data_IF_478446995670
#
_entry.id   IF_478446995670
#
_cell.length_a   1.000
_cell.length_b   1.000
_cell.length_c   1.000
_cell.angle_alpha   90.00
_cell.angle_beta   90.00
_cell.angle_gamma   90.00
#
_symmetry.space_group_name_H-M   'P 1'
#
loop_
_entity.id
_entity.type
_entity.pdbx_description
1 polymer ?
#
# COMPACT_ATOMS: atom_id res chain seq x y z
N UNK A 1 -81.13 42.66 5.11
CA UNK A 1 -79.23 42.20 6.05
C UNK A 1 -79.30 40.56 5.18
N UNK A 2 -78.47 40.39 4.03
CA UNK A 2 -77.97 38.87 3.74
C UNK A 2 -76.75 39.08 2.64
N UNK A 3 -75.44 39.90 2.75
CA UNK A 3 -74.42 39.72 2.13
C UNK A 3 -72.97 39.79 2.83
N UNK A 4 -72.92 39.29 4.13
CA UNK A 4 -71.52 39.07 4.69
C UNK A 4 -70.90 37.86 5.38
N UNK A 5 -71.40 36.79 3.99
CA UNK A 5 -70.89 35.44 4.57
C UNK A 5 -70.38 34.67 3.89
N UNK A 6 -69.74 35.31 2.24
CA UNK A 6 -69.32 34.23 1.39
C UNK A 6 -67.37 35.13 0.91
N UNK A 7 -66.68 35.60 2.22
CA UNK A 7 -65.12 36.23 2.13
C UNK A 7 -64.33 35.40 2.99
N UNK A 8 -64.68 34.48 4.00
CA UNK A 8 -63.85 34.02 5.21
C UNK A 8 -63.99 32.30 4.27
N UNK A 9 -63.81 31.80 3.60
CA UNK A 9 -63.96 30.46 2.75
C UNK A 9 -62.66 30.54 1.97
N UNK A 10 -61.90 31.66 1.66
CA UNK A 10 -60.77 31.89 0.62
C UNK A 10 -59.28 31.38 1.34
N UNK A 11 -59.34 32.58 2.50
CA UNK A 11 -57.81 32.77 3.47
C UNK A 11 -56.90 31.77 3.85
N UNK A 12 -57.91 30.58 3.96
CA UNK A 12 -57.06 29.72 4.85
C UNK A 12 -56.51 28.64 3.27
N UNK A 13 -56.73 29.08 2.35
CA UNK A 13 -56.13 28.15 1.33
C UNK A 13 -55.05 28.78 0.85
N UNK A 14 -54.92 30.22 0.60
CA UNK A 14 -53.92 31.21 0.33
C UNK A 14 -53.12 31.35 1.37
N UNK A 15 -53.41 31.24 2.42
CA UNK A 15 -52.25 31.58 3.92
C UNK A 15 -51.30 30.52 3.64
N UNK A 16 -51.29 28.77 3.14
CA UNK A 16 -50.80 27.65 2.81
C UNK A 16 -50.05 28.10 1.93
N UNK A 17 -50.47 28.52 0.95
CA UNK A 17 -49.23 28.36 -0.21
C UNK A 17 -48.22 29.81 -0.12
N UNK A 18 -48.72 30.61 0.54
CA UNK A 18 -47.90 31.99 0.98
C UNK A 18 -46.85 31.36 1.89
N UNK A 19 -46.63 30.48 2.88
CA UNK A 19 -45.80 29.71 3.84
C UNK A 19 -45.07 28.85 2.98
N UNK A 20 -45.45 28.11 2.18
CA UNK A 20 -44.62 27.50 1.79
C UNK A 20 -43.73 27.94 0.38
N UNK A 21 -44.54 29.09 -0.42
CA UNK A 21 -43.64 30.04 -1.05
C UNK A 21 -42.39 30.35 -0.54
N UNK A 22 -43.02 30.94 0.91
CA UNK A 22 -41.35 31.87 1.60
C UNK A 22 -40.51 30.60 2.00
N UNK A 23 -41.08 29.28 2.50
CA UNK A 23 -40.35 28.13 3.01
C UNK A 23 -38.99 27.98 1.31
N UNK A 24 -39.60 28.10 0.18
CA UNK A 24 -38.65 27.54 -1.40
C UNK A 24 -37.70 28.86 -1.33
N UNK A 25 -38.68 29.87 -1.16
CA UNK A 25 -37.68 31.12 -1.67
C UNK A 25 -36.42 31.00 -0.05
N UNK A 26 -36.44 30.58 0.92
CA UNK A 26 -35.39 31.03 1.89
C UNK A 26 -34.93 29.90 1.83
N UNK A 27 -35.10 28.41 1.04
CA UNK A 27 -34.05 27.55 0.75
C UNK A 27 -33.66 27.96 -0.66
N UNK A 28 -34.00 28.24 -1.79
CA UNK A 28 -33.49 29.02 -2.36
C UNK A 28 -32.04 29.85 -2.12
N UNK A 29 -32.33 31.09 -1.55
CA UNK A 29 -31.65 32.08 -0.73
C UNK A 29 -30.69 31.41 0.11
N UNK A 30 -30.98 30.86 0.78
CA UNK A 30 -29.89 29.89 1.55
C UNK A 30 -28.91 28.98 0.60
N UNK A 31 -29.32 28.49 -0.28
CA UNK A 31 -28.56 27.58 -1.37
C UNK A 31 -27.45 28.22 -2.50
N UNK A 32 -28.30 29.60 -2.77
CA UNK A 32 -27.43 30.46 -3.50
C UNK A 32 -26.34 31.48 -2.43
N UNK A 33 -26.94 31.65 -1.26
CA UNK A 33 -26.17 32.20 -0.63
C UNK A 33 -24.75 31.54 -0.26
N UNK A 34 -25.14 30.20 -0.18
CA UNK A 34 -23.52 28.61 0.49
C UNK A 34 -22.95 28.53 -1.29
N UNK A 35 -23.61 28.71 -2.45
CA UNK A 35 -23.06 28.87 -3.14
C UNK A 35 -22.33 29.89 -4.18
N UNK A 36 -22.52 31.16 -3.44
CA UNK A 36 -21.96 32.46 -3.24
C UNK A 36 -20.28 32.55 -2.48
N UNK A 37 -20.65 31.70 -1.25
CA UNK A 37 -19.24 31.35 -0.25
C UNK A 37 -18.52 30.49 -0.42
N UNK A 38 -18.77 29.15 -1.34
CA UNK A 38 -18.19 28.42 -2.14
C UNK A 38 -17.32 28.73 -3.16
N UNK A 39 -17.92 29.84 -3.98
CA UNK A 39 -17.45 30.65 -5.09
C UNK A 39 -16.38 31.61 -4.73
N UNK A 40 -16.08 31.94 -3.56
CA UNK A 40 -15.31 33.01 -3.14
C UNK A 40 -14.09 32.59 -1.98
N UNK A 41 -13.28 31.35 -2.82
CA UNK A 41 -12.07 30.94 -2.05
C UNK A 41 -10.91 30.97 -2.30
N UNK A 42 -10.08 31.97 -2.98
CA UNK A 42 -8.74 32.27 -2.95
C UNK A 42 -8.17 32.26 -4.63
N UNK A 43 -8.61 33.33 -4.92
CA UNK A 43 -7.71 34.00 -6.00
C UNK A 43 -6.81 34.63 -5.18
N UNK A 44 -4.97 34.11 -6.01
CA UNK A 44 -3.91 34.79 -6.00
C UNK A 44 -3.35 35.23 -4.82
N UNK A 45 -2.02 35.14 -3.88
CA UNK A 45 -0.98 35.54 -3.70
C UNK A 45 0.16 34.20 -3.95
N UNK A 46 1.09 34.83 -4.54
CA UNK A 46 2.20 34.65 -5.58
C UNK A 46 3.03 35.72 -4.31
N UNK A 47 3.96 34.40 -4.25
CA UNK A 47 5.83 35.24 -3.29
C UNK A 47 6.26 33.98 -2.86
N UNK A 48 7.74 33.74 -3.57
CA UNK A 48 8.15 33.54 -4.07
C UNK A 48 9.45 31.71 -3.86
N UNK A 49 10.14 31.87 -5.47
CA UNK A 49 10.59 30.65 -5.50
C UNK A 49 11.97 31.31 -4.87
N UNK A 50 12.21 30.53 -3.89
CA UNK A 50 13.93 30.42 -3.50
C UNK A 50 14.38 28.89 -4.28
N UNK A 51 15.57 29.30 -4.87
CA UNK A 51 16.81 28.70 -5.57
C UNK A 51 17.35 27.47 -4.79
N UNK A 52 17.07 26.20 -4.60
CA UNK A 52 17.96 25.50 -4.23
C UNK A 52 19.48 25.13 -5.28
N UNK A 53 20.20 26.54 -4.52
CA UNK A 53 21.82 25.76 -4.87
C UNK A 53 22.22 24.87 -4.62
N UNK A 54 23.30 23.76 -5.24
CA UNK A 54 23.48 22.61 -5.24
C UNK A 54 25.00 23.14 -4.20
N UNK A 55 24.80 22.33 -3.32
CA UNK A 55 25.84 22.43 -2.50
C UNK A 55 26.51 20.43 -2.55
N UNK A 56 27.06 20.65 -2.92
CA UNK A 56 28.29 18.99 -3.16
C UNK A 56 28.82 19.35 -1.72
N UNK A 57 28.65 18.04 -0.56
CA UNK A 57 29.59 18.04 0.18
C UNK A 57 30.01 16.82 0.30
N UNK A 58 30.69 15.84 0.19
CA UNK A 58 31.21 14.76 -0.11
C UNK A 58 31.47 14.22 1.72
N UNK A 59 31.28 13.46 2.11
CA UNK A 59 31.55 12.44 3.19
C UNK A 59 31.28 11.37 3.00
N UNK A 60 32.72 10.74 2.69
CA UNK A 60 33.87 9.86 3.25
C UNK A 60 33.18 9.29 4.67
N UNK A 61 32.60 8.14 4.67
CA UNK A 61 32.69 7.77 5.55
C UNK A 61 33.69 6.35 5.54
N UNK A 62 34.42 6.30 6.42
CA UNK A 62 35.55 4.87 6.96
C UNK A 62 34.83 4.03 7.70
N UNK A 63 34.46 2.57 7.14
CA UNK A 63 34.20 1.53 7.69
C UNK A 63 35.57 1.44 8.57
N UNK A 64 35.43 0.83 10.38
CA UNK A 64 36.21 0.44 10.66
C UNK A 64 35.99 -1.16 10.44
N UNK A 65 37.86 -1.61 10.03
CA UNK A 65 38.13 -2.82 10.16
C UNK A 65 38.55 -3.39 11.19
N UNK A 66 37.73 -4.76 11.90
CA UNK A 66 38.52 -5.19 12.95
C UNK A 66 38.08 -6.87 12.55
N UNK A 67 39.43 -7.25 12.32
CA UNK A 67 39.90 -8.58 11.85
C UNK A 67 40.55 -9.00 13.33
N UNK A 68 40.34 -10.22 14.13
CA UNK A 68 41.38 -10.50 15.04
C UNK A 68 42.09 -11.86 14.27
N UNK A 69 43.35 -11.59 14.44
CA UNK A 69 44.14 -12.69 14.14
C UNK A 69 44.28 -13.89 14.60
N UNK A 70 44.78 -14.92 13.57
CA UNK A 70 45.12 -16.08 14.19
C UNK A 70 46.41 -16.03 15.16
N UNK A 71 46.40 -16.61 16.30
CA UNK A 71 47.25 -17.08 17.17
C UNK A 71 47.28 -18.55 16.85
N UNK A 72 47.81 -19.68 16.72
CA UNK A 72 47.94 -20.98 16.91
C UNK A 72 48.62 -21.02 18.09
N UNK A 73 48.07 -22.29 19.02
CA UNK A 73 49.21 -22.59 20.46
C UNK A 73 48.42 -24.14 20.20
N UNK A 74 48.72 -25.21 19.68
CA UNK A 74 48.79 -26.40 19.87
C UNK A 74 48.34 -26.98 21.26
N UNK A 75 47.18 -27.73 21.58
CA UNK A 75 46.94 -28.71 22.63
C UNK A 75 46.18 -29.72 21.30
N UNK A 76 46.70 -31.02 21.10
CA UNK A 76 46.14 -32.34 21.06
C UNK A 76 45.82 -32.77 22.25
N UNK A 77 44.35 -33.31 22.15
CA UNK A 77 44.03 -34.98 22.82
C UNK A 77 43.01 -34.77 22.09
N UNK A 78 43.04 -36.71 21.91
CA UNK A 78 42.07 -37.27 20.81
C UNK A 78 40.33 -37.53 21.64
N UNK A 79 39.74 -37.95 20.96
CA UNK A 79 38.44 -38.92 21.14
C UNK A 79 37.52 -38.36 21.63
N UNK A 80 36.57 -38.17 20.71
CA UNK A 80 35.48 -39.69 21.15
C UNK A 80 34.02 -38.97 19.74
N UNK A 81 33.92 -39.87 19.40
CA UNK A 81 33.03 -40.17 18.20
C UNK A 81 31.40 -40.63 19.00
N UNK A 82 30.64 -39.65 18.62
CA UNK A 82 28.94 -39.74 18.69
C UNK A 82 28.06 -38.70 17.97
N UNK A 83 26.89 -39.77 16.69
CA UNK A 83 26.85 -38.50 16.05
C UNK A 83 25.44 -38.34 16.30
N UNK A 84 25.27 -36.37 17.01
CA UNK A 84 24.29 -35.63 16.76
C UNK A 84 23.21 -35.91 15.86
N UNK A 85 22.26 -35.69 16.28
CA UNK A 85 20.77 -36.07 15.14
C UNK A 85 20.32 -34.76 14.41
N UNK A 86 20.23 -35.01 13.21
CA UNK A 86 19.96 -33.83 12.58
C UNK A 86 18.58 -33.26 13.12
N UNK A 87 18.45 -32.18 13.24
CA UNK A 87 16.99 -31.96 13.34
C UNK A 87 16.67 -31.11 11.97
N UNK A 88 15.29 -32.19 11.79
CA UNK A 88 14.19 -32.05 10.83
C UNK A 88 13.58 -30.68 10.24
N UNK A 89 14.14 -30.03 9.35
CA UNK A 89 13.42 -28.98 9.03
C UNK A 89 12.07 -29.13 8.84
N UNK A 90 11.16 -28.87 9.36
CA UNK A 90 9.36 -28.96 8.95
C UNK A 90 9.24 -28.94 7.56
N UNK A 91 9.07 -29.62 6.36
CA UNK A 91 8.42 -29.18 5.42
C UNK A 91 7.48 -28.58 5.54
N UNK A 92 6.78 -28.33 4.36
CA UNK A 92 5.10 -27.70 3.62
C UNK A 92 4.09 -26.66 4.55
N UNK A 93 4.86 -25.34 4.31
CA UNK A 93 3.21 -24.81 4.53
C UNK A 93 3.14 -24.80 2.64
N UNK A 94 1.94 -25.10 2.43
CA UNK A 94 0.68 -25.50 1.69
C UNK A 94 1.06 -24.23 0.80
N UNK A 95 1.42 -24.77 -0.72
CA UNK A 95 1.09 -23.56 -2.03
C UNK A 95 0.20 -23.04 -1.82
N UNK A 96 0.00 -21.83 -1.98
CA UNK A 96 -0.96 -20.73 -2.27
C UNK A 96 -1.93 -21.43 -3.59
N UNK A 97 -3.13 -21.24 -3.44
CA UNK A 97 -4.15 -21.71 -4.54
C UNK A 97 -3.60 -21.67 -6.28
N UNK A 98 -3.48 -22.70 -7.18
CA UNK A 98 -3.20 -22.72 -8.43
C UNK A 98 -4.53 -21.45 -9.05
N UNK A 99 -4.51 -20.81 -9.12
CA UNK A 99 -5.24 -19.96 -10.51
C UNK A 99 -4.86 -20.18 -11.63
N UNK A 100 -5.47 -21.68 -12.25
CA UNK A 100 -5.57 -22.11 -13.52
C UNK A 100 -6.16 -21.20 -14.68
N UNK A 101 -5.80 -20.07 -14.77
CA UNK A 101 -6.62 -18.79 -15.11
C UNK A 101 -5.94 -18.59 -16.50
N UNK A 102 -6.44 -17.04 -17.19
CA UNK A 102 -5.79 -16.04 -18.40
C UNK A 102 -4.82 -15.79 -17.42
N UNK A 103 -3.85 -15.08 -18.07
CA UNK A 103 -2.43 -14.71 -17.49
C UNK A 103 -2.84 -13.12 -17.82
N UNK A 104 -2.59 -12.63 -15.99
CA UNK A 104 -3.04 -11.30 -15.43
C UNK A 104 -3.84 -11.27 -14.81
N UNK A 105 -4.71 -12.15 -14.63
CA UNK A 105 -6.26 -11.87 -13.99
C UNK A 105 -5.56 -12.35 -12.41
N UNK A 106 -4.66 -13.31 -12.40
CA UNK A 106 -3.96 -13.35 -10.54
C UNK A 106 -3.82 -12.47 -10.01
N UNK A 107 -2.51 -11.37 -11.04
CA UNK A 107 -2.17 -9.94 -10.38
C UNK A 107 -3.20 -9.11 -10.69
N UNK A 108 -4.02 -8.79 -11.43
CA UNK A 108 -5.14 -7.65 -11.00
C UNK A 108 -6.18 -8.13 -9.50
N UNK A 109 -6.13 -9.90 -9.71
CA UNK A 109 -6.74 -10.11 -8.36
C UNK A 109 -6.05 -9.80 -7.03
N UNK A 110 -5.16 -10.10 -6.96
CA UNK A 110 -4.05 -9.64 -6.12
C UNK A 110 -4.24 -8.34 -5.27
N UNK A 111 -4.11 -7.23 -6.52
CA UNK A 111 -3.92 -6.03 -6.53
C UNK A 111 -4.94 -5.76 -5.80
N UNK A 112 -6.48 -5.91 -6.26
CA UNK A 112 -7.68 -5.70 -5.74
C UNK A 112 -7.79 -6.24 -3.87
N UNK A 113 -7.72 -7.72 -4.18
CA UNK A 113 -7.84 -8.51 -2.70
C UNK A 113 -7.80 -7.66 -1.42
N UNK A 114 -6.44 -6.83 -0.78
CA UNK A 114 -5.89 -6.45 0.02
C UNK A 114 -6.61 -5.47 0.17
N UNK A 115 -7.04 -4.56 -0.65
CA UNK A 115 -7.44 -3.34 -0.19
C UNK A 115 -8.99 -3.49 -0.47
N UNK A 116 -9.85 -4.56 -0.87
CA UNK A 116 -11.14 -5.16 -0.76
C UNK A 116 -11.62 -5.66 0.75
N UNK A 117 -10.65 -6.46 1.29
CA UNK A 117 -11.03 -7.17 2.61
C UNK A 117 -10.85 -5.69 3.67
N UNK A 118 -9.85 -4.85 3.70
CA UNK A 118 -9.51 -3.65 4.05
C UNK A 118 -11.10 -2.34 4.10
N UNK A 119 -11.85 -2.64 3.36
CA UNK A 119 -12.92 -1.50 2.68
C UNK A 119 -14.25 -2.38 2.93
N UNK A 120 -14.08 -3.81 2.74
CA UNK A 120 -15.73 -4.46 2.90
C UNK A 120 -15.53 -5.40 3.85
N UNK A 121 -14.73 -6.25 4.01
CA UNK A 121 -14.77 -7.88 5.21
C UNK A 121 -14.03 -7.54 6.74
N UNK A 122 -12.88 -6.26 7.15
CA UNK A 122 -12.90 -5.78 7.96
C UNK A 122 -13.79 -5.51 8.80
N UNK A 123 -14.09 -5.76 10.50
CA UNK A 123 -14.64 -4.81 11.12
C UNK A 123 -14.59 -3.50 11.27
N UNK A 124 -15.15 -2.62 11.33
CA UNK A 124 -15.68 -1.16 10.69
C UNK A 124 -14.79 -0.60 10.13
N UNK A 125 -14.60 -1.27 8.67
CA UNK A 125 -13.54 -1.21 7.45
C UNK A 125 -12.93 0.06 7.18
N UNK A 126 -12.81 0.94 6.56
CA UNK A 126 -11.50 2.05 6.48
C UNK A 126 -11.88 3.19 7.49
N UNK A 127 -10.75 3.05 8.02
CA UNK A 127 -10.86 3.73 9.14
C UNK A 127 -10.19 4.93 9.54
N UNK A 128 -9.64 4.54 8.64
CA UNK A 128 -8.64 6.62 7.94
C UNK A 128 -9.09 7.47 8.55
N UNK A 129 -10.72 7.57 7.86
CA UNK A 129 -11.08 8.89 7.72
C UNK A 129 -12.29 8.89 8.31
N UNK A 130 -11.98 8.02 9.69
CA UNK A 130 -13.69 8.13 10.37
C UNK A 130 -13.09 9.33 11.37
N UNK A 131 -14.57 10.00 11.82
CA UNK A 131 -13.72 10.85 13.06
C UNK A 131 -13.65 10.80 14.32
N UNK A 132 -13.91 9.41 14.95
CA UNK A 132 -12.85 8.83 16.52
C UNK A 132 -12.06 7.66 16.20
N UNK A 133 -11.08 7.61 16.31
CA UNK A 133 -10.13 6.79 15.75
C UNK A 133 -9.52 6.49 17.07
N UNK A 134 -9.90 5.06 17.66
CA UNK A 134 -10.05 4.46 18.63
C UNK A 134 -8.48 3.33 18.46
N UNK A 135 -8.58 2.92 16.72
CA UNK A 135 -7.68 2.42 16.45
C UNK A 135 -6.47 2.45 15.67
N UNK A 136 -5.25 3.53 15.95
CA UNK A 136 -4.28 3.95 15.44
C UNK A 136 -3.69 3.14 14.94
N UNK A 137 -3.29 1.87 15.26
CA UNK A 137 -2.64 0.35 14.87
C UNK A 137 -2.86 0.18 13.18
N UNK A 138 -4.77 -0.22 13.07
CA UNK A 138 -5.32 -0.47 12.27
C UNK A 138 -5.31 0.81 10.83
N UNK A 139 -5.60 1.95 11.49
CA UNK A 139 -5.12 2.50 10.34
C UNK A 139 -3.36 2.57 9.62
N UNK A 140 -2.46 2.61 10.43
CA UNK A 140 -1.19 2.47 9.84
C UNK A 140 -1.48 1.45 9.03
N UNK A 141 -1.77 0.20 9.47
CA UNK A 141 -1.76 -1.07 8.66
C UNK A 141 -2.60 -0.68 7.04
N UNK A 142 -3.51 0.17 7.30
CA UNK A 142 -4.26 0.62 6.22
C UNK A 142 -3.63 1.09 5.04
N UNK A 143 -2.93 2.53 5.69
CA UNK A 143 -1.87 3.05 5.22
C UNK A 143 -1.14 2.23 4.03
N UNK A 144 -0.12 1.45 4.64
CA UNK A 144 0.78 0.53 4.03
C UNK A 144 0.44 0.00 3.23
N UNK A 145 -1.22 -0.78 3.40
CA UNK A 145 -2.27 -1.54 2.65
C UNK A 145 -2.44 -0.75 0.81
N UNK A 146 -2.48 0.67 1.41
CA UNK A 146 -3.13 2.13 0.24
C UNK A 146 -1.71 1.96 -0.21
N UNK A 147 -0.66 1.79 0.03
CA UNK A 147 0.83 2.30 -0.92
C UNK A 147 0.70 1.27 -1.66
N UNK A 148 1.12 0.07 -1.13
CA UNK A 148 1.04 -0.84 -2.07
C UNK A 148 0.81 -0.79 -3.43
N UNK A 149 -0.57 -0.69 -3.33
CA UNK A 149 -1.92 -0.60 -3.77
C UNK A 149 -1.89 0.61 -5.26
N UNK A 150 -1.44 1.73 -4.85
CA UNK A 150 -1.39 2.76 -5.32
C UNK A 150 0.21 2.58 -6.47
N UNK A 151 0.91 2.29 -5.53
CA UNK A 151 2.25 1.53 -6.91
C UNK A 151 2.07 0.68 -7.53
N UNK A 152 0.85 -0.47 -7.06
CA UNK A 152 0.84 -1.33 -8.12
C UNK A 152 0.12 -0.64 -9.08
N UNK A 153 -1.19 0.07 -8.95
CA UNK A 153 -1.60 1.12 -9.83
C UNK A 153 -1.33 1.62 -10.81
N UNK A 154 -0.11 2.36 -10.48
CA UNK A 154 0.65 2.92 -11.47
C UNK A 154 1.48 2.26 -12.09
N UNK A 155 2.13 1.10 -11.52
CA UNK A 155 2.83 0.56 -12.52
C UNK A 155 1.70 -0.24 -13.57
N UNK A 156 0.57 -0.92 -13.14
CA UNK A 156 -0.17 -1.63 -14.13
C UNK A 156 -0.85 -0.43 -15.20
N UNK A 157 -1.00 0.38 -14.53
CA UNK A 157 -1.66 1.73 -16.03
C UNK A 157 -0.33 2.00 -16.66
N UNK A 158 0.90 2.58 -16.07
CA UNK A 158 1.63 2.99 -16.85
C UNK A 158 2.71 2.06 -17.54
N UNK A 159 2.99 0.65 -17.29
CA UNK A 159 3.97 -0.30 -18.19
C UNK A 159 3.08 -1.83 -18.64
N UNK A 160 2.41 -2.35 -17.02
CA UNK A 160 2.13 -3.96 -17.46
C UNK A 160 0.79 -3.99 -17.94
N UNK A 161 -0.08 -2.74 -18.34
CA UNK A 161 -1.07 -2.84 -19.20
C UNK A 161 -0.80 -2.61 -20.63
N UNK A 162 0.54 -2.35 -20.96
CA UNK A 162 0.96 -1.12 -22.38
C UNK A 162 1.83 -2.01 -23.21
N UNK A 163 2.09 -1.72 -24.41
CA UNK A 163 3.32 -2.99 -25.07
C UNK A 163 4.46 -1.94 -25.34
N UNK A 164 4.30 -0.31 -24.74
CA UNK A 164 4.99 1.30 -25.04
C UNK A 164 4.45 2.25 -24.70
N UNK A 165 4.47 3.56 -24.54
CA UNK A 165 4.86 4.82 -24.62
C UNK A 165 4.06 4.99 -25.08
N UNK A 166 3.66 4.57 -25.92
CA UNK A 166 2.23 5.10 -27.40
C UNK A 166 1.12 4.27 -27.12
N UNK A 167 1.36 2.97 -26.70
CA UNK A 167 -0.43 2.56 -26.62
C UNK A 167 -0.91 3.35 -26.18
N UNK A 168 -2.54 2.76 -26.14
CA UNK A 168 -3.35 3.28 -25.82
C UNK A 168 -3.59 3.37 -24.41
N UNK A 169 -4.29 4.18 -23.56
CA UNK A 169 -4.65 4.34 -21.86
C UNK A 169 -5.92 3.22 -21.81
N UNK A 170 -5.81 2.65 -21.30
CA UNK A 170 -6.94 1.75 -20.68
C UNK A 170 -7.85 2.46 -20.03
N UNK A 171 -9.38 3.20 -20.54
CA UNK A 171 -9.59 4.81 -19.38
C UNK A 171 -9.78 3.57 -17.63
N UNK A 172 -10.52 2.28 -17.37
CA UNK A 172 -10.54 2.05 -15.94
C UNK A 172 -9.58 1.95 -15.47
N UNK A 173 -8.47 1.70 -15.67
CA UNK A 173 -6.90 1.82 -14.78
C UNK A 173 -7.08 2.72 -14.89
N UNK A 174 -6.90 3.75 -15.63
CA UNK A 174 -6.70 5.20 -15.14
C UNK A 174 -7.42 6.03 -13.97
N UNK A 175 -8.79 5.70 -14.09
CA UNK A 175 -10.30 6.08 -13.40
C UNK A 175 -9.38 5.52 -12.05
N UNK A 176 -8.89 4.26 -12.01
CA UNK A 176 -8.81 3.31 -10.70
C UNK A 176 -7.66 4.00 -9.79
N UNK A 177 -6.43 4.43 -10.71
CA UNK A 177 -5.30 5.13 -10.33
C UNK A 177 -5.42 6.53 -9.83
N UNK A 178 -6.50 7.22 -10.29
CA UNK A 178 -6.79 8.49 -9.70
C UNK A 178 -7.69 8.55 -8.68
N UNK A 179 -8.33 7.36 -8.34
CA UNK A 179 -9.33 7.25 -7.23
C UNK A 179 -8.44 6.84 -5.51
N UNK A 180 -7.23 5.83 -6.20
CA UNK A 180 -6.51 5.98 -5.16
C UNK A 180 -5.40 6.85 -4.63
N UNK A 181 -5.27 7.89 -5.80
CA UNK A 181 -4.60 8.92 -5.16
C UNK A 181 -5.48 10.20 -4.13
N UNK A 182 -6.53 9.94 -3.66
CA UNK A 182 -7.67 10.65 -2.67
C UNK A 182 -6.64 10.59 -1.31
N UNK A 183 -6.78 11.69 -0.49
CA UNK A 183 -6.27 11.38 0.78
C UNK A 183 -7.05 10.44 1.51
N UNK A 184 -6.63 9.61 2.34
CA UNK A 184 -6.95 8.15 2.91
C UNK A 184 -7.82 8.85 4.13
N UNK A 185 -7.52 10.22 4.37
CA UNK A 185 -8.60 10.58 5.64
C UNK A 185 -9.45 11.60 5.50
N UNK A 186 -9.77 11.72 3.88
CA UNK A 186 -11.21 12.13 3.87
C UNK A 186 -11.88 11.88 4.14
N UNK A 187 -12.81 12.04 5.29
CA UNK A 187 -14.13 12.26 5.52
C UNK A 187 -15.22 12.74 4.60
N UNK A 188 -15.25 13.91 4.15
CA UNK A 188 -16.53 14.70 3.29
C UNK A 188 -15.95 14.61 1.92
N UNK A 189 -16.96 14.49 1.28
CA UNK A 189 -17.11 14.33 -0.18
C UNK A 189 -15.67 15.17 -1.31
N UNK A 190 -15.07 14.27 -1.93
CA UNK A 190 -15.33 12.94 -2.20
C UNK A 190 -14.90 11.97 -0.84
N UNK A 191 -15.02 11.28 -0.14
CA UNK A 191 -14.69 10.09 0.94
C UNK A 191 -13.93 9.47 0.50
N UNK A 192 -12.83 8.78 1.29
CA UNK A 192 -11.74 7.86 0.56
C UNK A 192 -12.22 6.72 0.63
N UNK A 193 -12.97 6.11 1.50
CA UNK A 193 -13.59 4.73 1.23
C UNK A 193 -14.00 4.88 0.06
N UNK A 194 -15.02 5.52 -0.22
CA UNK A 194 -16.44 5.53 -1.32
C UNK A 194 -15.69 5.44 -2.74
N UNK A 195 -14.50 6.83 -2.76
CA UNK A 195 -13.91 5.97 -3.61
C UNK A 195 -12.63 5.16 -4.00
N UNK A 196 -12.47 4.49 -3.19
CA UNK A 196 -11.40 3.82 -2.72
C UNK A 196 -12.10 2.62 -3.79
N UNK A 197 -13.47 2.16 -3.24
CA UNK A 197 -14.67 1.18 -3.66
C UNK A 197 -15.05 1.73 -5.45
N UNK A 198 -15.17 2.80 -5.24
CA UNK A 198 -14.91 2.83 -7.02
C UNK A 198 -13.74 2.33 -8.01
N UNK A 199 -12.53 2.75 -7.52
CA UNK A 199 -11.16 2.34 -7.93
C UNK A 199 -10.97 0.86 -8.09
N UNK A 200 -11.73 -0.01 -7.06
CA UNK A 200 -11.52 -1.24 -7.07
C UNK A 200 -12.50 -1.85 -8.15
N UNK A 201 -13.63 -1.13 -8.27
CA UNK A 201 -14.45 -1.62 -9.57
C UNK A 201 -14.06 -1.39 -10.81
N UNK A 202 -13.70 -0.50 -10.96
CA UNK A 202 -12.48 0.11 -12.31
C UNK A 202 -11.34 -1.06 -12.34
N UNK A 203 -10.86 -1.73 -11.12
CA UNK A 203 -10.05 -2.64 -11.09
C UNK A 203 -10.31 -3.81 -12.12
N UNK A 204 -11.55 -4.36 -11.24
CA UNK A 204 -12.49 -5.31 -11.40
C UNK A 204 -13.00 -5.95 -12.81
N UNK A 205 -13.32 -4.18 -13.39
CA UNK A 205 -13.44 -3.85 -14.93
C UNK A 205 -12.49 -4.21 -15.85
N UNK A 206 -11.73 -3.53 -15.68
CA UNK A 206 -10.12 -4.24 -15.92
C UNK A 206 -9.66 -5.90 -16.57
N UNK A 207 -10.04 -6.33 -15.47
CA UNK A 207 -9.86 -7.57 -15.05
C UNK A 207 -10.88 -8.05 -16.11
N UNK A 208 -11.89 -8.21 -16.34
CA UNK A 208 -13.09 -8.81 -17.11
C UNK A 208 -12.29 -8.60 -18.53
N UNK A 209 -12.43 -7.14 -18.58
CA UNK A 209 -11.74 -7.01 -20.19
C UNK A 209 -9.93 -7.99 -20.92
N UNK A 210 -9.62 -8.48 -19.53
CA UNK A 210 -8.43 -9.20 -19.77
C UNK A 210 -8.91 -10.50 -19.99
N UNK A 211 -10.13 -10.97 -19.45
CA UNK A 211 -10.78 -12.08 -19.66
C UNK A 211 -11.05 -12.39 -20.51
N UNK A 212 -11.60 -11.17 -21.80
CA UNK A 212 -12.56 -11.06 -22.54
C UNK A 212 -11.53 -10.70 -24.30
N UNK A 213 -10.24 -10.12 -23.42
CA UNK A 213 -9.32 -10.17 -24.76
C UNK A 213 -9.13 -8.82 -25.19
N UNK A 214 -10.29 -8.11 -24.53
CA UNK A 214 -10.26 -6.70 -24.85
C UNK A 214 -9.16 -5.61 -24.22
N UNK A 215 -8.60 -6.15 -23.53
CA UNK A 215 -7.49 -5.22 -22.64
C UNK A 215 -6.23 -6.56 -22.78
N UNK A 216 -4.40 -5.63 -23.10
CA UNK A 216 -3.51 -6.03 -22.97
C UNK A 216 -3.36 -6.83 -21.66
N UNK A 217 -2.34 -7.75 -21.59
CA UNK A 217 -1.70 -7.89 -19.93
C UNK A 217 -0.03 -8.09 -20.62
N UNK A 218 1.03 -7.50 -20.72
CA UNK A 218 2.01 -7.95 -20.58
C UNK A 218 3.15 -8.12 -19.99
N UNK A 219 3.89 -9.45 -19.74
CA UNK A 219 4.39 -9.73 -18.67
C UNK A 219 6.31 -9.71 -19.61
N UNK A 220 6.11 -8.55 -20.14
CA UNK A 220 7.75 -8.54 -20.38
C UNK A 220 8.66 -7.58 -19.50
N UNK A 221 9.91 -8.00 -19.51
CA UNK A 221 10.83 -7.53 -18.28
C UNK A 221 11.16 -6.46 -18.01
N UNK A 222 11.02 -5.56 -19.18
CA UNK A 222 10.77 -3.87 -18.93
C UNK A 222 9.64 -3.82 -18.34
N UNK A 223 8.22 -4.21 -18.77
CA UNK A 223 7.30 -3.46 -17.71
C UNK A 223 7.13 -4.54 -16.18
N UNK A 224 7.87 -5.51 -16.09
CA UNK A 224 7.64 -5.74 -14.65
C UNK A 224 8.84 -5.36 -13.61
N UNK A 225 9.72 -5.05 -14.60
CA UNK A 225 11.14 -4.15 -13.84
C UNK A 225 10.77 -3.36 -12.65
N UNK A 226 9.78 -1.83 -13.57
CA UNK A 226 9.04 -0.64 -12.93
C UNK A 226 8.55 -0.91 -11.39
N UNK A 227 7.83 -1.96 -11.91
CA UNK A 227 7.27 -2.31 -10.70
C UNK A 227 7.93 -2.99 -9.21
N UNK A 228 9.05 -3.64 -9.60
CA UNK A 228 9.68 -4.20 -8.79
C UNK A 228 10.53 -2.96 -8.08
N UNK A 229 11.12 -2.17 -9.04
CA UNK A 229 11.28 -0.77 -8.14
C UNK A 229 11.46 -0.47 -7.48
N UNK A 230 9.64 -0.09 -7.35
CA UNK A 230 9.20 1.06 -6.18
C UNK A 230 9.07 -0.23 -5.33
N UNK A 231 8.59 -1.45 -5.31
CA UNK A 231 8.76 -2.47 -3.76
C UNK A 231 9.73 -2.25 -3.53
N UNK A 232 10.78 -2.38 -3.97
CA UNK A 232 12.52 -2.07 -3.35
C UNK A 232 12.49 -0.80 -2.87
N UNK A 233 12.13 -0.01 -3.31
CA UNK A 233 11.97 1.63 -2.62
C UNK A 233 11.16 1.82 -1.24
N UNK A 234 9.82 1.17 -1.83
CA UNK A 234 9.37 1.27 0.13
C UNK A 234 9.71 0.08 0.67
N UNK A 235 10.15 -0.91 0.86
CA UNK A 235 10.74 -1.99 1.60
C UNK A 235 12.19 -1.31 2.32
N UNK A 236 12.82 -0.25 1.11
CA UNK A 236 13.96 0.84 1.69
C UNK A 236 13.53 1.86 2.82
N UNK A 237 12.07 2.62 2.55
CA UNK A 237 11.87 3.33 3.16
C UNK A 237 10.99 2.86 4.64
N UNK A 238 10.79 1.73 4.99
CA UNK A 238 10.40 1.04 5.73
C UNK A 238 11.21 0.29 6.38
N UNK A 239 12.82 -0.14 6.28
CA UNK A 239 13.68 -0.53 6.70
C UNK A 239 14.28 0.32 7.60
N UNK A 240 14.27 1.90 6.82
CA UNK A 240 15.19 2.52 7.37
C UNK A 240 14.25 3.09 8.68
N UNK A 241 12.88 3.62 8.82
CA UNK A 241 12.00 4.13 9.59
C UNK A 241 12.24 2.77 10.82
N UNK A 242 11.99 1.36 10.52
CA UNK A 242 11.84 0.53 11.38
C UNK A 242 13.82 0.62 11.90
N UNK A 243 14.59 0.96 11.49
CA UNK A 243 16.43 0.51 12.25
C UNK A 243 16.55 2.26 12.94
N UNK A 244 15.88 3.26 12.13
CA UNK A 244 16.64 4.59 12.55
C UNK A 244 16.23 5.11 14.20
N UNK A 245 15.26 4.17 14.45
CA UNK A 245 14.55 4.67 15.49
C UNK A 245 14.73 3.39 16.96
N UNK A 246 15.53 2.79 16.81
CA UNK A 246 16.13 1.67 17.77
C UNK A 246 16.65 2.24 18.92
N UNK A 247 15.49 3.09 20.00
CA UNK A 247 16.25 3.95 20.91
C UNK A 247 15.25 5.17 21.12
N UNK A 248 15.17 5.92 20.55
CA UNK A 248 14.60 7.08 20.39
C UNK A 248 13.07 7.70 19.92
N UNK A 249 12.20 6.51 19.55
CA UNK A 249 10.86 7.13 19.50
C UNK A 249 9.84 6.83 20.46
N UNK A 250 9.15 7.40 21.03
CA UNK A 250 7.83 7.01 21.80
C UNK A 250 7.34 5.70 21.54
N UNK A 251 7.07 4.86 22.55
CA UNK A 251 6.20 3.68 21.77
C UNK A 251 5.18 3.63 20.84
N UNK A 252 4.14 4.91 20.96
CA UNK A 252 3.05 4.82 19.62
C UNK A 252 3.48 4.86 18.51
N UNK A 253 4.66 6.01 18.61
CA UNK A 253 5.39 6.33 17.03
C UNK A 253 6.10 5.07 16.88
N UNK A 254 6.31 3.86 17.37
CA UNK A 254 7.34 2.82 16.87
C UNK A 254 6.23 1.52 16.61
N UNK A 255 5.32 1.78 17.21
CA UNK A 255 3.73 1.04 16.51
C UNK A 255 3.14 1.61 15.40
N UNK A 256 3.10 2.65 15.41
CA UNK A 256 2.70 3.32 13.88
C UNK A 256 3.79 2.91 12.92
N UNK A 257 5.15 2.83 13.01
CA UNK A 257 6.14 2.76 11.66
C UNK A 257 5.88 0.81 11.38
N UNK A 258 5.75 0.00 12.92
CA UNK A 258 5.44 -1.20 12.94
C UNK A 258 4.11 -2.00 12.04
N UNK A 259 3.08 -1.07 12.00
CA UNK A 259 1.46 -1.64 11.76
C UNK A 259 1.92 -1.19 10.22
N UNK A 260 2.63 0.03 9.92
CA UNK A 260 2.52 0.36 8.53
C UNK A 260 3.04 -0.69 7.60
N UNK A 261 4.31 -1.06 8.35
CA UNK A 261 5.52 -1.72 7.16
C UNK A 261 5.02 -2.92 7.19
N UNK A 262 3.92 -3.43 8.39
CA UNK A 262 3.30 -4.93 8.00
C UNK A 262 2.43 -4.62 6.67
N UNK A 263 1.05 -3.50 7.25
CA UNK A 263 0.71 -3.46 6.05
C UNK A 263 1.02 -3.71 4.49
N UNK A 264 2.40 -3.34 4.40
CA UNK A 264 3.46 -2.83 3.21
C UNK A 264 3.49 -4.60 2.90
N UNK A 265 3.94 -5.51 4.00
CA UNK A 265 4.41 -6.52 3.52
C UNK A 265 3.64 -7.98 3.35
N UNK A 266 2.23 -7.53 3.81
CA UNK A 266 0.91 -8.05 3.83
C UNK A 266 0.28 -8.41 2.44
N UNK A 267 0.51 -7.17 1.79
CA UNK A 267 -0.06 -6.51 0.39
C UNK A 267 1.00 -6.98 -0.59
N UNK A 268 2.34 -6.47 -0.05
CA UNK A 268 3.20 -6.36 -0.97
C UNK A 268 3.42 -8.14 -1.60
N UNK A 269 3.47 -9.22 -0.69
CA UNK A 269 3.68 -10.21 -0.57
C UNK A 269 2.31 -11.42 -1.39
N UNK A 270 1.28 -10.68 -0.85
CA UNK A 270 0.18 -11.19 -1.97
C UNK A 270 0.17 -11.15 -3.85
N UNK A 271 0.59 -9.56 -3.81
CA UNK A 271 1.09 -9.23 -5.34
C UNK A 271 2.28 -10.08 -5.65
N UNK A 272 3.22 -10.29 -4.80
CA UNK A 272 4.13 -10.83 -5.57
C UNK A 272 3.96 -12.17 -6.16
N UNK A 273 3.25 -12.87 -5.09
CA UNK A 273 2.65 -14.47 -5.32
C UNK A 273 2.02 -14.52 -6.68
N UNK A 274 1.08 -13.41 -7.12
CA UNK A 274 0.68 -13.41 -8.27
C UNK A 274 1.44 -13.25 -9.24
N UNK A 275 2.16 -12.00 -9.40
CA UNK A 275 3.27 -11.96 -9.93
C UNK A 275 4.44 -12.99 -10.69
N UNK A 276 4.62 -13.81 -9.53
CA UNK A 276 5.35 -15.28 -9.47
C UNK A 276 4.73 -16.01 -10.61
N UNK A 277 3.26 -16.22 -10.35
CA UNK A 277 2.12 -16.95 -11.44
C UNK A 277 2.40 -16.44 -13.26
N UNK A 278 2.02 -15.54 -12.68
CA UNK A 278 1.33 -14.46 -13.73
C UNK A 278 2.75 -14.23 -15.16
N UNK A 279 3.99 -13.96 -14.41
CA UNK A 279 5.21 -13.53 -14.93
C UNK A 279 6.44 -14.49 -15.41
N UNK A 280 5.58 -15.87 -14.53
CA UNK A 280 6.89 -17.28 -14.73
C UNK A 280 8.02 -16.92 -15.72
N UNK A 281 7.28 -16.96 -17.13
CA UNK A 281 7.86 -17.36 -18.18
C UNK A 281 9.25 -16.01 -17.98
N UNK A 282 8.68 -15.02 -17.50
CA UNK A 282 10.03 -13.45 -17.38
C UNK A 282 10.68 -14.31 -16.52
N UNK A 283 10.29 -14.46 -15.26
CA UNK A 283 10.98 -14.68 -13.73
C UNK A 283 12.02 -15.91 -14.39
N UNK A 284 11.93 -17.10 -14.40
CA UNK A 284 12.27 -17.95 -15.27
C UNK A 284 13.74 -18.24 -16.61
N UNK A 285 13.11 -17.00 -17.06
CA UNK A 285 14.01 -16.43 -18.02
C UNK A 285 15.67 -15.89 -17.94
N UNK A 286 15.54 -15.58 -16.22
CA UNK A 286 16.49 -15.00 -15.62
C UNK A 286 17.09 -16.14 -14.34
N UNK A 287 16.37 -17.28 -14.43
CA UNK A 287 16.48 -18.35 -13.58
C UNK A 287 15.99 -17.91 -11.76
N UNK A 288 15.17 -16.32 -11.67
CA UNK A 288 14.81 -15.93 -10.57
C UNK A 288 13.53 -16.30 -9.63
N UNK A 289 13.38 -17.55 -9.61
CA UNK A 289 12.52 -18.42 -9.45
C UNK A 289 12.71 -18.68 -7.87
N UNK A 290 13.81 -19.29 -7.74
CA UNK A 290 14.32 -19.02 -6.01
C UNK A 290 14.37 -17.73 -5.69
N UNK A 291 14.72 -16.98 -5.77
CA UNK A 291 15.04 -15.58 -5.57
C UNK A 291 13.87 -14.70 -5.24
N UNK A 292 13.00 -14.75 -5.83
CA UNK A 292 11.40 -14.59 -6.02
C UNK A 292 10.71 -14.97 -5.03
N UNK A 293 10.68 -16.70 -4.69
CA UNK A 293 9.91 -17.19 -3.54
C UNK A 293 11.12 -16.79 -2.37
N UNK A 294 12.33 -16.49 -2.19
CA UNK A 294 13.05 -15.89 -0.64
C UNK A 294 12.16 -14.63 -0.46
N UNK A 295 12.25 -13.71 -1.44
CA UNK A 295 11.45 -12.80 -1.23
C UNK A 295 10.14 -12.62 -0.53
N UNK A 296 9.58 -12.85 -1.44
CA UNK A 296 7.86 -13.71 -0.66
C UNK A 296 7.83 -13.91 0.55
N UNK A 297 8.75 -15.02 0.96
CA UNK A 297 8.98 -16.14 2.40
C UNK A 297 9.47 -14.99 3.04
N UNK A 298 10.21 -14.05 2.60
CA UNK A 298 10.61 -12.85 4.02
C UNK A 298 9.33 -12.05 3.90
N UNK A 299 8.73 -11.56 2.82
CA UNK A 299 7.64 -10.46 3.50
C UNK A 299 6.59 -11.69 4.30
N UNK A 300 6.32 -12.97 3.79
CA UNK A 300 5.39 -13.33 4.80
C UNK A 300 6.12 -13.61 6.10
N UNK A 301 7.15 -13.84 6.46
CA UNK A 301 7.69 -13.69 8.33
C UNK A 301 6.85 -12.24 8.50
N UNK A 302 7.92 -11.12 7.93
CA UNK A 302 7.31 -9.95 8.45
C UNK A 302 5.78 -9.72 8.32
N UNK A 303 4.99 -10.11 8.07
CA UNK A 303 2.96 -10.10 7.98
C UNK A 303 2.55 -10.68 9.23
N UNK A 304 3.44 -12.05 9.44
CA UNK A 304 3.71 -12.63 10.82
C UNK A 304 3.57 -11.77 12.03
N UNK A 305 4.34 -10.87 12.22
CA UNK A 305 4.74 -10.48 13.05
C UNK A 305 3.35 -9.36 14.07
N UNK A 306 3.05 -10.40 15.07
CA UNK A 306 2.09 -9.77 15.60
C UNK A 306 1.96 -9.48 17.05
N UNK A 307 2.60 -8.50 17.61
CA UNK A 307 2.92 -8.62 19.01
C UNK A 307 1.90 -8.10 19.48
N UNK A 308 1.30 -8.49 20.76
CA UNK A 308 -0.06 -7.69 21.48
C UNK A 308 0.29 -6.14 22.19
N UNK A 309 2.07 -5.98 22.53
CA UNK A 309 2.46 -5.02 23.11
C UNK A 309 3.72 -4.77 21.88
N UNK A 310 4.05 -3.88 21.87
CA UNK A 310 5.10 -4.04 20.88
C UNK A 310 6.45 -3.21 21.28
N UNK A 311 7.42 -4.13 22.06
CA UNK A 311 8.47 -4.03 22.94
C UNK A 311 10.07 -3.62 21.88
N UNK A 312 10.51 -2.57 22.54
CA UNK A 312 11.84 -1.96 22.01
C UNK A 312 12.82 -2.89 23.46
N UNK A 313 13.25 -3.98 22.81
CA UNK A 313 13.91 -5.01 23.66
C UNK A 313 15.31 -4.67 22.94
N UNK A 314 16.48 -4.63 23.98
CA UNK A 314 18.13 -4.23 23.85
C UNK A 314 18.10 -5.58 22.95
N UNK A 315 19.37 -5.83 22.06
CA UNK A 315 19.76 -6.85 21.51
C UNK A 315 19.96 -8.27 22.11
N UNK A 316 20.36 -8.01 23.92
CA UNK A 316 20.65 -8.86 24.72
C UNK A 316 20.11 -9.03 26.09
N UNK A 317 18.45 -8.31 25.56
CA UNK A 317 17.72 -7.80 26.85
C UNK A 317 16.93 -9.47 27.13
N UNK A 318 15.91 -9.43 28.11
CA UNK A 318 15.03 -10.44 28.46
C UNK A 318 13.39 -10.20 27.58
N UNK A 319 13.48 -9.17 26.86
CA UNK A 319 12.59 -8.58 25.85
C UNK A 319 12.76 -8.96 24.62
N UNK A 320 12.16 -9.40 23.69
CA UNK A 320 11.85 -9.40 22.25
C UNK A 320 12.07 -7.74 21.49
N UNK A 321 13.25 -7.52 20.64
CA UNK A 321 12.60 -6.32 19.86
C UNK A 321 11.71 -6.89 18.40
N UNK A 322 10.67 -6.26 18.52
CA UNK A 322 9.83 -6.73 17.81
C UNK A 322 9.92 -5.96 16.06
N UNK A 323 10.61 -4.77 16.66
CA UNK A 323 10.58 -3.66 14.97
C UNK A 323 12.39 -4.28 14.33
N UNK A 324 13.07 -4.57 15.07
CA UNK A 324 14.49 -5.15 14.39
C UNK A 324 14.19 -6.35 14.16
N UNK A 325 13.46 -7.34 14.13
CA UNK A 325 12.89 -8.68 13.80
C UNK A 325 12.20 -8.45 12.83
N UNK A 326 11.30 -7.47 12.29
CA UNK A 326 10.97 -6.76 11.18
C UNK A 326 11.89 -6.33 10.22
N UNK A 327 12.16 -5.58 11.10
CA UNK A 327 13.77 -5.02 10.00
C UNK A 327 14.35 -5.61 8.97
N UNK A 328 14.69 -6.84 10.07
CA UNK A 328 15.88 -7.92 9.07
C UNK A 328 14.67 -8.74 8.16
N UNK A 329 13.76 -8.85 8.45
CA UNK A 329 12.56 -9.55 7.52
C UNK A 329 12.57 -8.65 6.06
N UNK A 330 11.94 -7.23 5.90
CA UNK A 330 11.70 -6.43 5.05
C UNK A 330 13.35 -6.16 4.69
N UNK A 331 14.33 -6.25 4.95
CA UNK A 331 15.46 -6.25 4.28
C UNK A 331 16.34 -7.05 4.06
N UNK A 332 16.36 -8.46 3.98
CA UNK A 332 15.50 -10.03 3.47
C UNK A 332 15.49 -9.34 2.02
N UNK A 333 13.45 -9.30 2.44
CA UNK A 333 12.74 -8.91 0.93
C UNK A 333 13.05 -7.75 0.17
N UNK A 334 13.87 -6.69 0.48
CA UNK A 334 14.28 -5.34 -0.23
C UNK A 334 15.73 -6.40 -0.99
N UNK A 335 16.71 -6.91 -0.13
CA UNK A 335 17.79 -7.76 -0.92
C UNK A 335 17.67 -8.48 -1.91
N UNK A 336 16.09 -9.71 -2.32
CA UNK A 336 15.84 -10.88 -3.08
C UNK A 336 15.21 -10.03 -4.34
N UNK A 337 14.71 -8.48 -3.52
CA UNK A 337 14.01 -8.07 -4.88
C UNK A 337 15.10 -7.33 -5.93
N UNK A 338 15.82 -6.53 -5.16
CA UNK A 338 17.32 -5.88 -6.00
C UNK A 338 17.72 -7.05 -6.91
N UNK A 339 18.07 -8.19 -6.17
CA UNK A 339 18.76 -9.31 -6.74
C UNK A 339 18.20 -9.84 -8.21
N UNK A 340 16.95 -10.00 -7.92
CA UNK A 340 15.63 -10.10 -9.05
C UNK A 340 16.05 -9.04 -10.15
N UNK A 341 15.76 -7.97 -9.65
CA UNK A 341 15.52 -6.41 -10.55
C UNK A 341 17.37 -6.62 -11.28
N UNK A 342 18.28 -6.74 -10.50
CA UNK A 342 19.41 -6.51 -11.44
C UNK A 342 19.55 -7.94 -12.12
N UNK A 343 19.42 -9.11 -12.09
CA UNK A 343 19.33 -10.33 -13.06
C UNK A 343 18.38 -9.87 -14.26
N UNK A 344 17.30 -9.38 -13.93
CA UNK A 344 16.26 -9.22 -14.77
C UNK A 344 16.75 -7.81 -16.00
N UNK A 345 17.56 -7.07 -15.22
CA UNK A 345 18.24 -5.91 -15.92
C UNK A 345 19.72 -6.46 -16.98
N UNK A 346 19.59 -7.18 -16.89
CA UNK A 346 20.94 -7.96 -16.87
C UNK A 346 22.19 -7.04 -16.18
N UNK A 347 22.06 -6.50 -15.77
CA UNK A 347 23.42 -5.76 -14.84
C UNK A 347 24.27 -6.44 -14.07
N UNK A 348 24.92 -7.60 -14.45
CA UNK A 348 25.94 -8.35 -13.65
C UNK A 348 27.49 -7.66 -13.29
#
# INVERSE_FOLDING_TARGET
MKNIKKLGKNEKGASKYAVLAVLTIVLFLGIWTFFQFMGKGSSDKTAPVSSHKTQTENIVKEYPKNQPDSTAKTHDTAANKTPAKAHAVPKTVAAASVFKGVRGVAFVSACIKPLDYELNERFWGWRSNDIINITDNVNNFQLGVLEVTRRTAVALTESISRTGKSDAYVPSLEYAMNWFMIKPTKYWFPSAESKYKEGLKDLKTYMDMVKTGEAGFYRRVDNLVPLLKSYESILGSCDENLVKALGDLSFFKADDVLYYSKGVASSMKTILEAVSQDFDDTIKSVQGDDVMHHAIVSLDHASHVDPIIVLEGKPSGLTANHRANMAASISHARFYLDVLIVALTGNI
#
